data_IF_639690216216
#
_entry.id   IF_639690216216
#
_cell.length_a   1.000
_cell.length_b   1.000
_cell.length_c   1.000
_cell.angle_alpha   90.00
_cell.angle_beta   90.00
_cell.angle_gamma   90.00
#
_symmetry.space_group_name_H-M   'P 1'
#
loop_
_entity.id
_entity.type
_entity.pdbx_description
1 polymer ?
#
# COMPACT_ATOMS: atom_id res chain seq x y z
N UNK A 1 15.71 9.70 7.53
CA UNK A 1 14.97 8.89 8.03
C UNK A 1 13.40 9.20 8.41
N UNK A 2 13.02 7.97 8.02
CA UNK A 2 11.28 8.95 8.23
C UNK A 2 11.11 7.81 9.24
N UNK A 3 10.14 8.27 10.16
CA UNK A 3 9.84 8.28 11.75
C UNK A 3 8.73 7.95 11.70
N UNK A 4 8.11 6.88 11.95
CA UNK A 4 6.61 6.20 11.85
C UNK A 4 6.46 6.38 13.28
N UNK A 5 5.50 6.79 13.55
CA UNK A 5 5.05 6.65 14.93
C UNK A 5 3.35 6.19 14.27
N UNK A 6 2.86 4.78 15.13
CA UNK A 6 2.02 4.54 14.51
C UNK A 6 1.06 5.44 16.12
N UNK A 7 -0.21 5.94 15.62
CA UNK A 7 -1.13 6.31 15.65
C UNK A 7 -2.64 5.64 15.99
N UNK A 8 -3.26 5.71 16.64
CA UNK A 8 -4.88 5.53 16.19
C UNK A 8 -5.39 6.95 15.87
N UNK A 9 -5.83 7.03 14.76
CA UNK A 9 -6.88 8.02 14.47
C UNK A 9 -7.96 7.35 13.88
N UNK A 10 -8.83 8.04 13.55
CA UNK A 10 -10.51 7.74 13.41
C UNK A 10 -10.38 8.60 12.06
N UNK A 11 -10.40 8.14 11.00
CA UNK A 11 -10.69 8.51 9.82
C UNK A 11 -11.99 8.75 8.71
N UNK A 12 -11.94 9.27 7.88
CA UNK A 12 -13.39 8.65 6.82
C UNK A 12 -12.53 7.72 5.91
N UNK A 13 -12.93 7.04 5.46
CA UNK A 13 -12.62 6.86 3.83
C UNK A 13 -11.66 7.53 2.95
N UNK A 14 -10.97 6.63 2.12
CA UNK A 14 -10.20 7.12 1.25
C UNK A 14 -9.71 6.34 -0.29
N UNK A 15 -9.34 7.35 -1.16
CA UNK A 15 -9.19 5.97 -2.56
C UNK A 15 -7.21 6.43 -2.26
N UNK A 16 -7.04 4.71 -2.33
CA UNK A 16 -5.24 4.56 -2.49
C UNK A 16 -5.36 4.51 -3.99
N UNK A 17 -4.19 5.05 -4.58
CA UNK A 17 -3.44 4.37 -5.97
C UNK A 17 -1.81 4.22 -6.06
N UNK A 18 -1.69 2.94 -6.18
CA UNK A 18 -0.26 2.64 -5.99
C UNK A 18 0.21 1.26 -6.44
N UNK A 19 0.89 0.62 -6.32
CA UNK A 19 1.76 -0.80 -6.69
C UNK A 19 1.55 -1.74 -5.61
N UNK A 20 0.98 -2.95 -6.29
CA UNK A 20 0.38 -3.93 -5.25
C UNK A 20 1.25 -5.36 -5.76
N UNK A 21 1.78 -5.77 -4.87
CA UNK A 21 2.63 -7.32 -5.18
C UNK A 21 1.78 -8.45 -3.75
N UNK A 22 1.98 -9.40 -4.17
CA UNK A 22 1.92 -10.55 -3.26
C UNK A 22 2.44 -11.12 -3.02
N UNK A 23 2.93 -11.13 -1.66
CA UNK A 23 4.46 -11.77 -1.54
C UNK A 23 4.12 -12.49 -0.03
N UNK A 24 5.06 -12.97 0.71
CA UNK A 24 4.94 -13.52 2.03
C UNK A 24 5.61 -13.09 3.09
N UNK A 25 5.66 -13.20 4.42
CA UNK A 25 6.61 -12.45 5.44
C UNK A 25 7.58 -13.25 5.48
N UNK A 26 8.28 -14.09 4.38
CA UNK A 26 9.69 -14.70 4.53
C UNK A 26 10.15 -14.16 3.21
N UNK A 27 9.29 -13.98 1.84
CA UNK A 27 9.47 -13.50 1.03
C UNK A 27 10.25 -11.91 0.91
N UNK A 28 9.30 -10.79 2.47
CA UNK A 28 9.95 -9.84 2.43
C UNK A 28 11.54 -10.05 3.29
N UNK A 29 11.56 -11.19 3.89
CA UNK A 29 12.66 -11.06 4.29
C UNK A 29 13.84 -11.15 3.71
N UNK A 30 13.62 -12.97 2.96
CA UNK A 30 15.08 -13.39 2.31
C UNK A 30 15.00 -12.48 1.19
N UNK A 31 13.93 -11.59 0.55
CA UNK A 31 14.00 -11.53 -0.88
C UNK A 31 13.85 -9.60 -1.35
N UNK A 32 13.69 -9.20 0.12
CA UNK A 32 13.17 -7.81 -0.28
C UNK A 32 12.34 -7.08 -1.17
N UNK A 33 11.30 -8.10 -0.34
CA UNK A 33 10.19 -7.80 -1.58
C UNK A 33 9.80 -5.73 -1.75
N UNK A 34 9.51 -5.95 0.40
CA UNK A 34 9.35 -4.32 0.41
C UNK A 34 10.29 -3.66 -0.64
N UNK A 35 11.51 -3.18 -0.17
CA UNK A 35 12.17 -2.39 -0.66
C UNK A 35 12.60 -2.75 -2.16
N UNK A 36 12.61 -3.51 -3.00
CA UNK A 36 11.90 -3.56 -4.76
C UNK A 36 11.16 -2.94 -5.02
N UNK A 37 9.49 -3.10 -3.92
CA UNK A 37 8.53 -2.10 -4.55
C UNK A 37 9.02 -0.86 -4.25
N UNK A 38 9.30 -0.56 -3.09
CA UNK A 38 9.63 0.88 -3.25
C UNK A 38 10.79 1.54 -3.84
N UNK A 39 11.87 0.69 -4.54
CA UNK A 39 12.29 1.18 -6.13
C UNK A 39 11.65 1.68 -7.01
N UNK A 40 10.27 0.66 -7.01
CA UNK A 40 9.56 0.41 -8.73
C UNK A 40 8.55 1.76 -8.34
N UNK A 41 8.03 1.99 -7.00
CA UNK A 41 7.31 2.87 -7.04
C UNK A 41 7.71 4.31 -6.93
N UNK A 42 9.14 4.50 -6.25
CA UNK A 42 9.74 5.58 -6.69
C UNK A 42 9.59 6.15 -7.77
N UNK A 43 10.03 5.46 -9.20
CA UNK A 43 10.26 5.78 -10.20
C UNK A 43 9.04 5.97 -10.92
N UNK A 44 7.81 5.51 -10.84
CA UNK A 44 6.36 5.53 -10.97
C UNK A 44 5.10 6.24 -10.40
N UNK A 45 6.19 6.91 -9.40
CA UNK A 45 5.17 7.55 -8.32
C UNK A 45 4.41 9.09 -9.12
N UNK A 46 5.80 9.31 -9.62
CA UNK A 46 5.04 10.87 -10.46
C UNK A 46 4.07 10.54 -11.66
N UNK A 47 3.19 9.43 -11.97
CA UNK A 47 2.31 9.03 -12.69
C UNK A 47 0.97 9.27 -11.76
N UNK A 48 1.21 9.29 -10.39
CA UNK A 48 -0.26 9.50 -9.48
C UNK A 48 -0.47 10.99 -9.98
N UNK A 49 -1.05 11.67 -10.41
CA UNK A 49 -1.48 13.09 -10.14
C UNK A 49 -2.09 13.21 -9.10
N UNK A 50 -3.22 12.96 -9.21
CA UNK A 50 -4.41 13.37 -8.30
C UNK A 50 -4.40 13.43 -6.52
N UNK A 51 -2.97 12.78 -6.36
CA UNK A 51 -2.35 12.83 -5.08
C UNK A 51 -2.89 13.74 -3.89
N UNK A 52 -3.73 13.58 -2.66
CA UNK A 52 -4.16 14.51 -1.97
C UNK A 52 -2.82 14.06 -0.50
N UNK A 53 -2.05 14.96 -0.42
CA UNK A 53 -1.10 15.21 -0.08
C UNK A 53 0.18 14.58 -0.22
N UNK A 54 1.58 14.59 0.67
CA UNK A 54 2.64 13.91 0.33
C UNK A 54 3.16 12.73 0.94
N UNK A 55 2.02 12.25 1.77
CA UNK A 55 2.75 10.91 2.32
C UNK A 55 2.13 9.73 1.67
N UNK A 56 3.26 8.35 1.56
CA UNK A 56 3.35 7.33 1.17
C UNK A 56 2.42 6.27 2.02
N UNK A 57 1.38 5.09 1.52
CA UNK A 57 0.54 4.35 2.63
C UNK A 57 1.43 3.34 2.07
N UNK A 58 1.49 2.19 3.07
CA UNK A 58 2.16 1.44 2.95
C UNK A 58 0.54 0.00 3.35
N UNK A 59 -0.07 -0.47 2.67
CA UNK A 59 -1.08 -1.28 2.89
C UNK A 59 -1.34 -2.56 3.17
N UNK A 60 -1.28 -3.01 4.10
CA UNK A 60 -1.12 -4.90 3.92
C UNK A 60 -2.68 -5.30 4.22
N UNK A 61 -2.76 -6.41 3.66
CA UNK A 61 -4.17 -6.86 3.05
C UNK A 61 -4.20 -8.69 3.16
N UNK A 62 -4.39 -8.88 4.54
CA UNK A 62 -4.70 -10.16 5.36
C UNK A 62 -5.38 -11.09 4.64
N UNK A 63 -5.25 -12.30 4.32
CA UNK A 63 -6.34 -13.58 4.39
C UNK A 63 -7.29 -13.32 5.03
N UNK A 64 -8.70 -13.23 5.16
CA UNK A 64 -9.93 -13.31 5.85
C UNK A 64 -9.38 -14.85 6.56
N UNK A 65 -9.83 -14.86 8.11
CA UNK A 65 -9.83 -16.49 8.50
C UNK A 65 -8.69 -17.31 8.69
N UNK A 66 -8.70 -18.51 9.08
CA UNK A 66 -7.23 -19.36 9.29
C UNK A 66 -6.55 -18.54 9.78
N UNK A 67 -5.13 -19.63 9.85
CA UNK A 67 -3.78 -19.14 10.56
C UNK A 67 -2.79 -18.25 9.68
N UNK A 68 -2.33 -17.66 9.79
CA UNK A 68 -1.52 -16.84 9.25
C UNK A 68 -0.03 -17.01 9.86
N UNK A 69 0.59 -17.26 8.54
CA UNK A 69 2.14 -17.64 8.88
C UNK A 69 3.21 -17.32 8.25
N UNK A 70 4.11 -17.30 8.44
CA UNK A 70 5.71 -16.78 7.64
C UNK A 70 5.14 -16.85 5.94
N UNK A 71 4.51 -18.19 5.72
CA UNK A 71 4.36 -18.27 4.16
C UNK A 71 3.16 -18.04 3.65
N UNK A 72 2.21 -17.35 4.86
CA UNK A 72 0.72 -17.20 3.91
C UNK A 72 0.52 -16.13 3.55
N UNK A 73 0.66 -16.61 1.79
CA UNK A 73 0.40 -15.09 1.19
C UNK A 73 -0.57 -13.65 1.34
N UNK A 74 0.22 -12.88 1.20
CA UNK A 74 -0.99 -11.69 1.51
C UNK A 74 -0.73 -10.12 0.32
N UNK A 75 -1.64 -9.69 0.16
CA UNK A 75 -1.33 -8.48 -0.81
C UNK A 75 -0.73 -7.52 0.06
N UNK A 76 -0.08 -6.38 -0.37
CA UNK A 76 0.43 -5.21 -0.01
C UNK A 76 0.43 -4.21 -1.42
N UNK A 77 0.19 -3.01 -1.16
CA UNK A 77 -0.01 -1.86 -1.92
C UNK A 77 0.89 -1.23 -1.26
N UNK A 78 1.56 -0.02 -2.08
CA UNK A 78 2.24 1.00 -2.03
C UNK A 78 1.96 2.53 -2.61
N UNK A 79 1.04 3.04 -1.93
CA UNK A 79 0.74 4.45 -2.88
C UNK A 79 0.49 5.28 -2.41
N UNK A 80 -0.65 6.51 -2.88
CA UNK A 80 -0.87 7.78 -2.57
C UNK A 80 -2.25 7.95 -2.56
N UNK A 81 -2.50 8.51 -1.22
CA UNK A 81 -4.09 9.01 -1.07
C UNK A 81 -4.69 9.49 -2.61
N UNK A 82 -5.50 9.55 -2.95
CA UNK A 82 -6.03 10.21 -3.95
C UNK A 82 -7.19 10.90 -3.55
N UNK A 83 -7.58 11.93 -4.36
CA UNK A 83 -8.80 12.74 -4.76
C UNK A 83 -10.22 11.32 -5.14
N UNK A 84 -9.74 10.82 -6.39
CA UNK A 84 -10.97 9.75 -6.67
C UNK A 84 -10.16 8.50 -8.07
N UNK A 85 -10.43 7.37 -7.81
CA UNK A 85 -9.90 6.44 -8.80
C UNK A 85 -10.35 6.65 -10.44
N UNK A 86 -10.91 7.74 -11.34
CA UNK A 86 -11.38 7.63 -11.74
C UNK A 86 -10.17 7.33 -13.58
N UNK A 87 -8.84 7.59 -13.23
CA UNK A 87 -7.64 8.01 -13.34
C UNK A 87 -7.02 6.91 -13.36
N UNK A 88 -6.10 5.95 -13.36
CA UNK A 88 -5.11 5.02 -12.99
C UNK A 88 -3.86 4.66 -14.27
N UNK A 89 -3.10 4.98 -13.71
CA UNK A 89 -1.97 4.71 -14.03
C UNK A 89 -1.59 3.56 -15.12
N UNK A 90 -1.08 3.12 -15.87
CA UNK A 90 -0.75 1.62 -15.93
C UNK A 90 0.43 0.76 -15.76
N UNK A 91 -0.15 -0.07 -14.97
CA UNK A 91 0.12 -1.13 -14.33
C UNK A 91 -0.03 -0.90 -12.85
N UNK A 92 -1.09 0.26 -12.33
CA UNK A 92 -1.27 0.74 -10.99
C UNK A 92 -2.23 -0.12 -10.69
N UNK A 93 -2.96 0.20 -9.24
CA UNK A 93 -3.84 -0.51 -9.16
C UNK A 93 -4.51 0.28 -8.07
N UNK A 94 -6.01 0.58 -8.06
CA UNK A 94 -6.93 1.64 -7.06
C UNK A 94 -7.69 0.44 -6.20
N UNK A 95 -7.64 1.30 -4.71
CA UNK A 95 -8.44 0.70 -3.65
C UNK A 95 -8.54 1.43 -2.76
N UNK A 96 -10.32 1.27 -2.67
CA UNK A 96 -11.13 2.11 -1.44
C UNK A 96 -10.21 1.35 -0.60
N UNK A 97 -10.13 2.40 0.62
CA UNK A 97 -10.05 1.83 2.13
C UNK A 97 -11.49 2.80 3.03
N UNK A 98 -12.10 2.14 3.35
CA UNK A 98 -12.52 2.49 4.10
C UNK A 98 -12.60 3.36 5.18
N UNK A 99 -13.56 4.04 5.92
CA UNK A 99 -13.45 4.67 7.42
C UNK A 99 -13.37 3.46 8.21
N UNK A 100 -12.55 4.04 9.29
CA UNK A 100 -12.60 3.89 10.41
C UNK A 100 -11.30 3.65 11.73
N UNK A 101 -10.67 2.79 12.29
CA UNK A 101 -9.52 3.36 13.16
C UNK A 101 -8.50 3.01 12.39
N UNK A 102 -7.41 3.53 12.37
CA UNK A 102 -6.26 2.97 11.84
C UNK A 102 -4.81 3.59 12.42
#
# INVERSE_FOLDING_TARGET
MSHFTPQIVQREGFSLIGLSIRTTVQGIIEHGAIKRLEATFFKRSIDIHNRVGTAKILLQIYPVGGLFNNHTPYTIILGYPVENLDTLPEGMVGYPVPGGRY
#
